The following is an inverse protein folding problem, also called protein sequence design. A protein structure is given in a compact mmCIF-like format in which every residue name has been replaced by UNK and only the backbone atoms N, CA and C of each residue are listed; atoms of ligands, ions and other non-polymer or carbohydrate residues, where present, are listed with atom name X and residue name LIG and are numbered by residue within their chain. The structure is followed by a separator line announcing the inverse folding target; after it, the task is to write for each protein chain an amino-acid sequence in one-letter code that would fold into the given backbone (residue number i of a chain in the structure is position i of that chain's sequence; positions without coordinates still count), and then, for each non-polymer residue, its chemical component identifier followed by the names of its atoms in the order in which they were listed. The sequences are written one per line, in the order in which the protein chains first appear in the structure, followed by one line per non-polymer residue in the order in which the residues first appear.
data_IF_497438531708
#
_entry.id   IF_497438531708
#
_cell.length_a   1.000
_cell.length_b   1.000
_cell.length_c   1.000
_cell.angle_alpha   90.00
_cell.angle_beta   90.00
_cell.angle_gamma   90.00
#
_symmetry.space_group_name_H-M   'P 1'
#
loop_
_entity.id
_entity.type
_entity.pdbx_description
1 polymer ?
#
# COMPACT_ATOMS: atom_id res chain seq x y z
N UNK A 1 12.54 -17.66 -24.23
CA UNK A 1 12.33 -18.96 -23.31
C UNK A 1 12.20 -17.95 -22.14
N UNK A 2 11.41 -17.37 -21.45
CA UNK A 2 11.26 -16.62 -20.27
C UNK A 2 11.67 -17.81 -19.67
N UNK A 3 12.83 -18.06 -18.47
CA UNK A 3 13.12 -18.77 -17.62
C UNK A 3 11.78 -18.32 -16.27
N UNK A 4 11.03 -19.04 -15.81
CA UNK A 4 10.27 -19.20 -14.97
C UNK A 4 10.85 -18.83 -13.20
N UNK A 5 10.54 -17.86 -12.60
CA UNK A 5 11.12 -18.41 -11.61
C UNK A 5 10.69 -18.86 -10.50
N UNK A 6 11.39 -19.10 -9.66
CA UNK A 6 11.26 -19.78 -8.70
C UNK A 6 10.23 -19.63 -7.64
N UNK A 7 8.99 -19.97 -6.96
CA UNK A 7 8.41 -19.46 -6.52
C UNK A 7 8.81 -18.65 -4.96
N UNK A 8 9.87 -18.84 -4.82
CA UNK A 8 10.89 -17.83 -3.67
C UNK A 8 11.22 -16.61 -4.47
N UNK A 9 11.92 -16.70 -5.06
CA UNK A 9 12.19 -15.53 -6.39
C UNK A 9 10.80 -15.02 -6.30
N UNK A 10 9.67 -14.92 -6.77
CA UNK A 10 8.43 -14.52 -7.65
C UNK A 10 8.62 -14.12 -6.36
N UNK A 11 8.01 -14.12 -4.89
CA UNK A 11 7.71 -13.66 -3.58
C UNK A 11 9.12 -12.96 -3.36
N UNK A 12 10.68 -13.01 -3.26
CA UNK A 12 11.03 -12.05 -2.87
C UNK A 12 11.05 -10.87 -3.93
N UNK A 13 10.84 -11.03 -5.02
CA UNK A 13 10.46 -9.70 -6.04
C UNK A 13 9.02 -9.00 -5.75
N UNK A 14 8.39 -9.91 -5.09
CA UNK A 14 7.17 -9.44 -4.89
C UNK A 14 7.06 -8.39 -3.59
N UNK A 15 7.77 -9.32 -2.42
CA UNK A 15 8.22 -8.27 -1.51
C UNK A 15 9.26 -6.81 -1.48
N UNK A 16 10.22 -6.84 -2.43
CA UNK A 16 10.78 -5.88 -2.36
C UNK A 16 9.67 -4.93 -3.19
N UNK A 17 9.01 -5.02 -4.60
CA UNK A 17 8.33 -4.07 -5.39
C UNK A 17 7.19 -3.77 -4.08
N UNK A 18 6.67 -4.39 -3.13
CA UNK A 18 5.74 -3.89 -2.42
C UNK A 18 6.32 -3.06 -1.01
N UNK A 19 8.01 -2.96 -0.88
CA UNK A 19 7.85 -2.36 -0.19
C UNK A 19 8.39 -0.91 -0.55
N UNK A 20 8.77 -0.61 -2.11
CA UNK A 20 9.27 0.74 -2.72
C UNK A 20 7.72 0.96 -2.83
N UNK A 21 6.66 0.49 -2.87
CA UNK A 21 5.19 0.94 -3.40
C UNK A 21 4.97 1.30 -1.14
N UNK A 22 5.32 1.05 -0.84
CA UNK A 22 5.48 1.48 0.95
C UNK A 22 5.82 2.87 0.92
N UNK A 23 7.26 2.77 0.30
CA UNK A 23 8.40 3.93 0.49
C UNK A 23 7.35 5.03 0.15
N UNK A 24 6.81 4.95 -1.25
CA UNK A 24 6.19 5.74 -2.03
C UNK A 24 4.86 6.58 -1.28
N UNK A 25 4.08 5.63 -0.59
CA UNK A 25 3.24 6.12 -0.14
C UNK A 25 2.95 6.46 1.00
N UNK A 26 4.24 6.68 2.20
CA UNK A 26 4.78 7.24 3.11
C UNK A 26 5.07 8.30 2.88
N UNK A 27 6.52 8.73 1.57
CA UNK A 27 6.51 9.90 1.19
C UNK A 27 5.83 10.99 0.77
N UNK A 28 4.58 10.37 0.17
CA UNK A 28 3.42 11.29 -0.28
C UNK A 28 2.95 11.84 0.86
N UNK A 29 2.68 11.52 1.98
CA UNK A 29 1.80 11.45 3.10
C UNK A 29 0.33 11.81 2.73
N UNK A 30 0.14 10.56 1.97
CA UNK A 30 -1.64 10.66 1.47
C UNK A 30 -2.31 10.21 2.81
N UNK A 31 -1.87 9.61 3.46
CA UNK A 31 -2.97 9.26 4.51
C UNK A 31 -3.81 10.28 5.15
N UNK A 32 -2.92 10.81 5.85
CA UNK A 32 -2.90 11.75 7.03
C UNK A 32 -3.84 12.97 6.28
N UNK A 33 -2.94 13.70 5.38
CA UNK A 33 -3.29 15.01 4.55
C UNK A 33 -4.53 15.04 3.80
N UNK A 34 -4.92 13.66 2.82
CA UNK A 34 -5.49 13.73 2.21
C UNK A 34 -6.70 12.51 2.14
N UNK A 35 -6.71 11.53 2.56
CA UNK A 35 -7.57 10.42 2.95
C UNK A 35 -8.26 10.99 4.25
N UNK A 36 -7.51 10.82 5.48
CA UNK A 36 -8.22 11.13 6.65
C UNK A 36 -9.03 12.26 6.31
N UNK A 37 -8.35 13.88 6.93
CA UNK A 37 -8.31 14.99 7.21
C UNK A 37 -9.16 15.70 6.39
N UNK A 38 -9.42 15.16 4.63
CA UNK A 38 -10.21 16.02 3.84
C UNK A 38 -11.81 15.03 3.89
N UNK A 39 -11.87 13.74 4.84
CA UNK A 39 -12.94 13.01 4.71
C UNK A 39 -13.70 13.24 5.79
N UNK A 40 -13.24 13.69 7.04
CA UNK A 40 -13.85 13.99 8.46
C UNK A 40 -14.25 15.62 8.02
N UNK A 41 -13.53 16.41 7.07
CA UNK A 41 -13.77 18.27 7.06
C UNK A 41 -14.99 17.72 6.59
N UNK A 42 -14.97 17.14 4.75
CA UNK A 42 -16.20 16.90 4.46
C UNK A 42 -17.81 16.65 4.67
N UNK A 43 -17.38 15.38 5.68
CA UNK A 43 -17.98 14.70 6.52
C UNK A 43 -17.98 14.24 7.76
N UNK A 44 -18.11 14.81 8.65
CA UNK A 44 -17.78 14.69 10.33
C UNK A 44 -18.57 13.88 10.80
N UNK A 45 -19.45 13.46 9.93
CA UNK A 45 -20.04 11.67 10.29
C UNK A 45 -19.65 10.37 9.60
N UNK A 46 -18.76 11.31 8.69
CA UNK A 46 -17.80 9.71 8.66
C UNK A 46 -17.11 9.20 9.26
N UNK A 47 -16.89 7.98 9.83
CA UNK A 47 -16.24 7.00 11.08
C UNK A 47 -14.86 7.15 10.39
N UNK A 48 -14.05 7.22 11.26
CA UNK A 48 -11.78 7.32 10.55
C UNK A 48 -11.95 5.43 10.55
N UNK A 49 -11.98 5.21 9.20
CA UNK A 49 -11.47 3.90 8.95
C UNK A 49 -12.79 3.20 7.45
N UNK A 50 -13.49 4.58 7.31
CA UNK A 50 -14.45 4.18 5.93
C UNK A 50 -13.39 4.72 4.44
N UNK A 51 -12.34 5.29 4.61
CA UNK A 51 -11.88 5.73 3.97
C UNK A 51 -10.58 4.92 3.38
N UNK A 52 -11.26 5.57 1.75
CA UNK A 52 -9.92 4.69 0.72
C UNK A 52 -9.47 3.54 1.16
N UNK A 53 -8.36 2.61 1.09
CA UNK A 53 -8.08 1.74 1.14
C UNK A 53 -7.94 1.02 2.78
N UNK A 54 -9.20 1.08 3.41
CA UNK A 54 -9.38 1.14 5.11
C UNK A 54 -11.09 0.35 4.39
N UNK A 55 -11.67 0.73 3.62
CA UNK A 55 -12.97 0.63 3.65
C UNK A 55 -13.44 -0.59 2.73
N UNK A 56 -12.61 -1.26 2.13
CA UNK A 56 -12.81 -1.91 1.03
C UNK A 56 -12.34 -3.48 1.01
N UNK A 57 -11.40 -3.65 2.37
CA UNK A 57 -10.53 -4.74 2.99
C UNK A 57 -9.97 -5.42 1.28
N UNK A 58 -9.14 -4.33 1.03
CA UNK A 58 -8.68 -4.66 -0.25
C UNK A 58 -7.31 -5.15 0.15
N UNK A 59 -7.06 -6.74 0.77
CA UNK A 59 -6.52 -7.42 0.54
C UNK A 59 -6.69 -7.95 -0.96
N UNK A 60 -5.48 -7.93 -1.54
CA UNK A 60 -4.96 -8.88 -2.29
C UNK A 60 -5.19 -10.45 -2.13
N UNK A 61 -7.02 -10.58 -2.12
CA UNK A 61 -7.05 -12.14 -2.03
C UNK A 61 -6.97 -12.20 -3.00
N UNK A 62 -5.53 -13.32 -3.32
CA UNK A 62 -5.01 -13.92 -3.93
C UNK A 62 -6.48 -15.27 -3.68
N UNK A 63 -7.03 -15.61 -4.09
CA UNK A 63 -8.30 -16.81 -4.02
C UNK A 63 -7.29 -17.81 -4.40
N UNK A 64 -7.38 -18.30 -2.84
CA UNK A 64 -6.02 -19.20 -2.49
C UNK A 64 -4.48 -19.28 -2.96
N UNK A 65 -4.49 -19.40 -1.87
CA UNK A 65 -2.69 -20.15 -1.77
C UNK A 65 -1.72 -19.33 -1.15
N UNK A 66 -1.57 -18.20 -0.20
CA UNK A 66 -0.50 -17.10 0.27
C UNK A 66 -0.11 -17.18 1.91
N UNK A 67 -0.61 -18.22 2.56
CA UNK A 67 -0.51 -18.51 3.79
C UNK A 67 0.79 -18.59 4.38
N UNK A 68 2.12 -18.22 3.10
CA UNK A 68 3.51 -18.01 3.19
C UNK A 68 3.46 -16.30 3.05
N UNK A 69 2.67 -15.84 2.10
CA UNK A 69 3.07 -14.48 1.88
C UNK A 69 2.60 -13.68 3.09
N UNK A 70 1.45 -13.84 3.94
CA UNK A 70 0.94 -13.27 4.87
C UNK A 70 2.21 -13.53 6.23
N UNK A 71 3.05 -14.93 6.34
CA UNK A 71 3.48 -15.15 7.05
C UNK A 71 5.19 -14.36 6.76
N UNK A 72 5.46 -14.08 5.99
CA UNK A 72 6.78 -13.43 5.45
C UNK A 72 6.22 -11.91 5.92
N UNK A 73 4.75 -11.07 5.62
CA UNK A 73 4.68 -9.70 6.08
C UNK A 73 4.17 -10.10 7.27
N UNK A 74 3.74 -10.94 8.11
CA UNK A 74 3.96 -10.68 9.12
C UNK A 74 4.95 -10.72 10.35
N UNK A 75 6.45 -11.48 9.61
CA UNK A 75 7.54 -11.43 10.15
C UNK A 75 8.37 -10.26 9.82
N UNK A 76 7.96 -9.26 8.73
CA UNK A 76 8.65 -8.63 8.12
C UNK A 76 8.14 -6.79 8.62
N UNK A 77 6.68 -6.88 8.63
CA UNK A 77 5.91 -5.48 9.50
C UNK A 77 5.41 -6.08 10.83
N UNK A 78 5.57 -7.32 11.39
CA UNK A 78 5.00 -7.68 12.71
C UNK A 78 3.70 -7.66 12.76
N UNK A 79 3.20 -8.94 13.82
CA UNK A 79 1.55 -8.66 13.85
C UNK A 79 1.22 -8.19 15.27
N UNK A 80 0.42 -6.99 14.69
CA UNK A 80 -0.38 -6.34 16.10
C UNK A 80 -1.17 -7.45 17.24
N UNK A 81 -0.41 -7.92 18.43
CA UNK A 81 -2.01 -8.32 19.01
C UNK A 81 -2.85 -7.06 18.88
N UNK A 82 -4.20 -7.59 18.72
CA UNK A 82 -5.36 -6.56 19.07
C UNK A 82 -5.23 -6.20 20.18
N UNK A 83 -4.82 -4.79 20.50
CA UNK A 83 -5.04 -3.98 22.14
C UNK A 83 -6.06 -4.18 22.21
N UNK A 84 -6.37 -4.75 23.13
CA UNK A 84 -7.61 -4.63 23.97
C UNK A 84 -8.23 -3.65 24.71
N UNK A 85 -7.24 -2.61 24.46
CA UNK A 85 -7.43 -1.69 25.59
C UNK A 85 -7.81 0.14 24.61
N UNK A 86 -8.34 -0.27 22.94
CA UNK A 86 -8.56 1.23 22.34
C UNK A 86 -9.90 1.00 22.15
N UNK A 87 -10.81 1.21 22.37
CA UNK A 87 -12.10 2.01 22.36
C UNK A 87 -13.48 1.63 21.62
N UNK A 88 -14.59 1.42 22.15
CA UNK A 88 -15.84 1.61 22.25
C UNK A 88 -16.78 1.62 20.58
N UNK A 89 -17.31 0.31 20.67
CA UNK A 89 -18.58 0.02 19.67
C UNK A 89 -18.48 1.31 18.75
N UNK A 90 -17.74 1.88 18.18
CA UNK A 90 -17.79 2.32 16.93
C UNK A 90 -16.96 1.47 15.75
N UNK A 91 -17.73 0.83 14.80
CA UNK A 91 -17.26 -0.10 13.92
C UNK A 91 -15.93 -0.10 12.85
N UNK A 92 -14.78 0.15 13.37
CA UNK A 92 -13.67 0.36 12.69
C UNK A 92 -13.64 -0.84 11.72
N UNK A 93 -13.51 -1.08 10.25
CA UNK A 93 -13.11 -1.46 9.51
C UNK A 93 -11.86 -1.66 9.29
N UNK A 94 -10.80 -1.45 9.51
CA UNK A 94 -9.14 -1.49 9.71
C UNK A 94 -8.59 -1.51 11.12
N UNK A 95 -7.92 -2.96 11.78
CA UNK A 95 -7.02 -2.85 13.02
C UNK A 95 -6.61 -1.94 13.28
N UNK A 96 -6.09 -1.27 11.90
CA UNK A 96 -4.50 -0.41 12.28
C UNK A 96 -4.57 1.01 12.04
N UNK A 97 -6.04 1.51 12.17
CA UNK A 97 -6.14 2.74 11.97
C UNK A 97 -7.01 3.92 13.00
N UNK A 98 -6.85 4.48 13.28
CA UNK A 98 -7.19 5.42 14.20
C UNK A 98 -7.67 6.77 13.30
N UNK A 99 -8.42 7.70 14.56
CA UNK A 99 -8.92 9.29 14.13
C UNK A 99 -7.39 10.09 13.29
N UNK A 100 -6.42 9.49 13.80
CA UNK A 100 -5.47 10.35 13.52
C UNK A 100 -4.90 9.93 12.36
N UNK A 101 -5.66 8.43 12.06
CA UNK A 101 -4.89 7.67 10.35
C UNK A 101 -3.87 6.79 10.94
N UNK A 102 -3.61 6.00 10.09
CA UNK A 102 -2.41 4.51 10.02
C UNK A 102 -1.97 4.88 11.35
N UNK A 103 -2.64 3.64 12.87
CA UNK A 103 -1.94 3.20 13.45
C UNK A 103 -0.21 2.90 13.56
N UNK A 104 0.16 2.47 12.16
CA UNK A 104 1.36 2.10 11.80
C UNK A 104 2.61 3.15 11.72
N UNK A 105 3.71 3.05 12.24
CA UNK A 105 4.90 4.71 12.01
C UNK A 105 5.13 4.70 10.23
N UNK A 106 4.88 3.15 9.54
CA UNK A 106 5.41 3.16 7.84
C UNK A 106 3.51 3.62 7.09
N UNK A 107 2.88 3.60 8.33
CA UNK A 107 1.35 3.43 7.53
C UNK A 107 1.41 2.08 6.76
N UNK A 108 2.25 1.32 6.71
CA UNK A 108 1.81 -0.21 6.35
C UNK A 108 1.67 -0.88 7.36
N UNK A 109 0.18 -1.74 7.11
CA UNK A 109 0.06 -3.28 8.02
C UNK A 109 0.53 -4.32 7.29
N UNK A 110 0.88 -5.43 7.82
CA UNK A 110 1.04 -6.70 6.90
C UNK A 110 -0.16 -6.85 5.96
N UNK A 111 -1.49 -6.53 6.02
CA UNK A 111 -2.53 -6.64 5.20
C UNK A 111 -2.96 -5.45 4.40
N UNK A 112 -2.21 -4.25 4.35
CA UNK A 112 -2.81 -3.09 3.58
C UNK A 112 -1.77 -2.93 2.70
N UNK A 113 -2.90 -2.55 1.12
CA UNK A 113 -2.22 -2.22 0.24
C UNK A 113 -2.81 -1.11 0.16
N UNK A 114 -2.85 0.28 0.52
CA UNK A 114 -2.78 1.46 0.80
C UNK A 114 -2.71 1.83 -0.67
N UNK A 115 -1.34 1.88 -1.09
CA UNK A 115 -0.73 2.14 -2.75
C UNK A 115 -1.61 1.78 -3.77
N UNK A 116 -3.35 1.08 -3.63
CA UNK A 116 -3.78 0.97 -4.78
C UNK A 116 -4.88 1.27 -4.14
N UNK A 117 -5.24 2.28 -4.25
CA UNK A 117 -5.96 3.31 -4.04
C UNK A 117 -6.67 4.23 -4.85
N UNK A 118 -7.16 4.57 -5.67
CA UNK A 118 -8.19 5.06 -6.48
C UNK A 118 -7.81 6.47 -6.40
N UNK A 119 -8.28 7.08 -5.13
CA UNK A 119 -7.81 8.39 -4.65
C UNK A 119 -6.41 9.15 -4.33
N UNK A 120 -5.35 7.64 -4.47
CA UNK A 120 -4.37 7.90 -4.43
C UNK A 120 -3.97 8.38 -5.49
N UNK A 121 -3.98 7.21 -6.64
CA UNK A 121 -3.52 7.85 -8.44
C UNK A 121 -4.04 9.52 -8.55
N UNK A 122 -5.30 9.60 -8.39
CA UNK A 122 -5.40 11.31 -8.08
C UNK A 122 -4.65 12.53 -7.71
N UNK A 123 -4.40 11.81 -6.46
CA UNK A 123 -3.15 12.82 -5.74
C UNK A 123 -2.35 12.69 -5.79
N UNK A 124 -1.45 11.53 -6.52
CA UNK A 124 0.10 11.74 -6.70
C UNK A 124 -0.01 12.44 -8.53
N UNK A 125 -0.84 12.24 -9.16
CA UNK A 125 -1.11 13.12 -10.44
C UNK A 125 -1.61 14.74 -10.09
N UNK A 126 -2.08 15.21 -9.36
CA UNK A 126 -2.40 16.57 -9.65
C UNK A 126 -0.92 17.21 -8.12
N UNK A 127 -0.70 16.40 -7.52
CA UNK A 127 0.38 16.99 -6.61
C UNK A 127 1.79 16.84 -7.08
N UNK A 128 2.42 15.79 -7.69
CA UNK A 128 3.10 15.30 -8.10
C UNK A 128 3.65 15.21 -9.76
N UNK A 129 2.34 15.45 -10.18
CA UNK A 129 2.60 14.71 -11.55
C UNK A 129 2.49 13.59 -12.23
N UNK A 130 2.70 12.60 -10.86
CA UNK A 130 3.25 11.58 -11.29
C UNK A 130 1.97 10.51 -11.91
N UNK A 131 2.17 9.97 -13.09
CA UNK A 131 1.08 8.75 -13.45
C UNK A 131 1.10 7.46 -12.83
N UNK A 132 -0.05 7.56 -12.38
CA UNK A 132 -0.16 6.25 -11.14
C UNK A 132 -1.44 5.11 -11.88
N UNK A 133 -0.99 3.97 -11.96
CA UNK A 133 -2.51 3.09 -12.02
C UNK A 133 -2.73 2.01 -11.13
N UNK A 134 -3.45 1.95 -9.56
CA UNK A 134 -4.06 0.89 -8.59
C UNK A 134 -4.09 -0.07 -9.97
N UNK A 135 -5.23 -0.15 -10.64
CA UNK A 135 -5.67 -1.42 -11.44
C UNK A 135 -4.16 -1.98 -11.85
N UNK A 136 -3.30 -1.51 -12.61
CA UNK A 136 -2.00 -2.08 -13.77
C UNK A 136 -0.85 -2.42 -12.36
N UNK A 137 -0.69 -1.54 -11.09
CA UNK A 137 0.44 -1.92 -10.04
C UNK A 137 -0.54 -3.39 -9.37
N UNK A 138 -2.05 -3.56 -9.36
CA UNK A 138 -2.31 -4.94 -8.98
C UNK A 138 -2.42 -6.28 -9.81
N UNK A 139 -2.49 -5.75 -10.70
CA UNK A 139 -2.41 -6.16 -11.91
C UNK A 139 -0.30 -7.15 -11.85
N UNK A 140 0.25 -6.15 -12.02
CA UNK A 140 2.08 -6.45 -11.79
C UNK A 140 2.45 -7.01 -10.89
N UNK A 141 1.52 -6.77 -9.56
CA UNK A 141 1.82 -7.57 -8.23
C UNK A 141 1.29 -9.10 -8.38
N UNK A 142 0.43 -9.37 -8.79
CA UNK A 142 -0.02 -10.76 -9.30
C UNK A 142 0.50 -11.46 -10.21
N UNK A 143 1.44 -11.01 -11.31
CA UNK A 143 2.28 -11.23 -12.36
C UNK A 143 3.08 -11.36 -11.74
N UNK A 144 3.60 -10.78 -11.00
CA UNK A 144 5.09 -11.24 -10.52
C UNK A 144 4.59 -12.13 -9.30
N UNK A 145 3.63 -12.51 -8.30
CA UNK A 145 3.54 -13.46 -7.61
C UNK A 145 3.19 -14.74 -8.27
N UNK A 146 2.48 -14.78 -9.58
CA UNK A 146 2.41 -16.16 -10.41
C UNK A 146 3.99 -16.28 -11.10
N UNK A 147 4.99 -15.41 -10.74
CA UNK A 147 6.41 -15.96 -12.26
C UNK A 147 5.83 -15.55 -13.29
N UNK A 148 4.42 -14.82 -13.70
CA UNK A 148 4.16 -14.79 -15.12
C UNK A 148 4.87 -13.64 -15.80
N UNK A 149 5.97 -12.54 -14.90
CA UNK A 149 6.50 -11.48 -15.85
C UNK A 149 8.04 -11.89 -15.38
N UNK A 150 8.25 -11.19 -17.03
CA UNK A 150 9.92 -11.01 -16.71
C UNK A 150 10.75 -10.01 -15.58
N UNK A 151 11.92 -10.64 -15.53
CA UNK A 151 12.98 -9.93 -14.56
C UNK A 151 12.88 -8.60 -15.31
N UNK A 152 13.07 -8.17 -16.14
CA UNK A 152 13.42 -6.94 -17.24
C UNK A 152 12.13 -5.99 -16.50
N UNK A 153 10.65 -6.38 -16.77
CA UNK A 153 9.84 -5.66 -16.44
C UNK A 153 9.86 -5.39 -15.05
N UNK A 154 9.82 -6.70 -14.28
CA UNK A 154 9.90 -6.29 -12.87
C UNK A 154 11.11 -5.22 -12.12
N UNK A 155 12.37 -5.26 -13.16
CA UNK A 155 13.46 -3.80 -12.88
C UNK A 155 12.61 -2.75 -13.49
N UNK A 156 11.96 -2.44 -14.49
CA UNK A 156 11.10 -1.42 -15.03
C UNK A 156 10.03 -0.87 -14.19
N UNK A 157 9.53 -1.71 -13.32
CA UNK A 157 8.32 -1.72 -12.62
C UNK A 157 9.22 -0.82 -11.23
N UNK A 158 10.15 -1.39 -11.14
CA UNK A 158 10.86 -1.08 -9.34
C UNK A 158 11.52 0.26 -9.70
N UNK A 159 12.50 0.58 -11.04
CA UNK A 159 12.86 1.89 -11.39
C UNK A 159 11.95 3.26 -11.59
N UNK A 160 10.80 2.55 -12.54
CA UNK A 160 10.18 3.63 -12.49
C UNK A 160 9.25 3.98 -10.66
N UNK A 161 9.21 3.23 -9.93
CA UNK A 161 8.85 3.43 -7.84
C UNK A 161 9.74 3.99 -7.71
N UNK A 162 11.38 4.18 -7.59
CA UNK A 162 12.16 4.66 -7.18
C UNK A 162 12.49 6.23 -7.51
N UNK A 163 12.26 6.25 -8.91
CA UNK A 163 12.09 7.43 -9.65
C UNK A 163 11.17 8.16 -9.09
N UNK A 164 9.64 7.95 -8.97
CA UNK A 164 8.86 8.50 -8.11
C UNK A 164 9.09 8.80 -7.01
N UNK A 165 9.72 8.22 -6.28
CA UNK A 165 10.10 8.78 -4.54
C UNK A 165 10.70 9.85 -4.85
N UNK A 166 11.87 9.43 -5.44
CA UNK A 166 13.22 10.35 -5.81
C UNK A 166 12.09 11.89 -6.29
N UNK A 167 11.65 11.75 -7.00
CA UNK A 167 10.54 13.19 -7.34
C UNK A 167 9.55 13.56 -6.39
N UNK A 168 9.29 12.92 -5.74
CA UNK A 168 8.45 13.58 -4.35
C UNK A 168 9.45 13.70 -3.25
N UNK A 169 10.88 13.13 -3.43
CA UNK A 169 11.70 13.58 -2.23
C UNK A 169 12.12 15.15 -2.61
N UNK A 170 12.35 15.66 -4.27
CA UNK A 170 12.96 16.78 -4.29
C UNK A 170 12.20 17.60 -4.50
N UNK A 171 10.50 17.62 -4.62
CA UNK A 171 9.42 18.45 -4.18
C UNK A 171 9.64 18.92 -2.69
N UNK A 172 9.61 18.19 -2.02
CA UNK A 172 9.47 18.06 -0.76
C UNK A 172 10.06 18.81 0.25
N UNK A 173 11.37 19.17 -0.49
CA UNK A 173 12.70 19.17 0.40
C UNK A 173 12.87 20.89 0.26
N UNK A 174 12.21 20.77 -1.44
CA UNK A 174 12.35 22.37 -1.79
C UNK A 174 11.36 23.80 -1.02
N UNK A 175 10.48 22.77 -0.25
CA UNK A 175 9.45 23.59 0.53
C UNK A 175 9.88 23.83 2.12
#
# INVERSE_FOLDING_TARGET
MTEKFTKEESLNQYLECEKLLGILFEKSKFCYTECVSKLISRYPTTQPGNVGCCHNNFYISTDKGTSFLDKERERIYGHLKRNNEIINEMKKICDYHSEKGCLTTTHKSPKCVSFICSSYENYLFKKYGIIYSSNEIKKTLLEILSGKISLEEIKTFQDELINDISLIEKITTIK
#
